data_IF_729601320468
#
_entry.id   IF_729601320468
#
_cell.length_a   1.000
_cell.length_b   1.000
_cell.length_c   1.000
_cell.angle_alpha   90.00
_cell.angle_beta   90.00
_cell.angle_gamma   90.00
#
_symmetry.space_group_name_H-M   'P 1'
#
loop_
_entity.id
_entity.type
_entity.pdbx_description
1 polymer ?
#
# COMPACT_ATOMS: atom_id res chain seq x y z
N UNK A 1 0.42 -1.17 0.36
CA UNK A 1 -0.11 -0.15 -0.91
C UNK A 1 -1.04 0.55 -0.63
N UNK A 2 -2.18 0.43 0.43
CA UNK A 2 -3.07 1.10 0.84
C UNK A 2 -2.83 2.29 1.46
N UNK A 3 -3.30 3.60 1.29
CA UNK A 3 -3.31 4.92 1.43
C UNK A 3 -3.93 4.86 3.20
N UNK A 4 -3.14 6.04 4.17
CA UNK A 4 -3.72 5.79 5.26
C UNK A 4 -5.40 6.26 5.35
N UNK A 5 -5.89 6.76 4.31
CA UNK A 5 -7.30 6.70 4.82
C UNK A 5 -8.57 5.99 4.00
N UNK A 6 -7.83 4.68 3.56
CA UNK A 6 -9.01 3.83 2.58
C UNK A 6 -9.55 2.98 3.64
N UNK A 7 -9.47 2.21 4.77
CA UNK A 7 -9.70 1.20 5.51
C UNK A 7 -10.72 2.78 6.38
N UNK A 8 -10.53 3.89 6.60
CA UNK A 8 -11.37 4.42 6.97
C UNK A 8 -12.38 5.07 5.85
N UNK A 9 -12.23 4.85 4.73
CA UNK A 9 -13.26 5.26 3.81
C UNK A 9 -14.21 4.08 3.65
N UNK A 10 -13.47 2.91 3.44
CA UNK A 10 -14.17 1.41 3.24
C UNK A 10 -15.22 1.40 4.86
N UNK A 11 -14.33 1.92 6.29
CA UNK A 11 -15.60 2.04 6.95
C UNK A 11 -16.75 2.36 7.02
N UNK A 12 -16.43 3.76 6.90
CA UNK A 12 -17.59 4.85 6.25
C UNK A 12 -18.72 5.06 5.66
N UNK A 13 -18.00 4.08 4.77
CA UNK A 13 -18.92 4.11 3.27
C UNK A 13 -19.96 2.87 3.95
N UNK A 14 -19.49 1.77 4.77
CA UNK A 14 -20.41 0.58 5.17
C UNK A 14 -21.22 0.66 6.48
N UNK A 15 -20.62 1.89 7.08
CA UNK A 15 -21.65 2.53 7.90
C UNK A 15 -22.29 3.42 7.42
N UNK A 16 -22.36 4.31 6.37
CA UNK A 16 -23.38 5.08 5.71
C UNK A 16 -24.59 4.28 5.04
N UNK A 17 -24.06 2.97 4.76
CA UNK A 17 -24.92 1.64 4.31
C UNK A 17 -25.56 1.05 5.42
N UNK A 18 -25.64 1.36 6.80
CA UNK A 18 -26.31 0.47 7.63
C UNK A 18 -25.73 -0.94 7.82
N UNK A 19 -24.68 -1.17 7.94
CA UNK A 19 -24.21 -2.85 6.95
C UNK A 19 -23.87 -2.69 8.69
N UNK A 20 -23.46 -1.93 9.69
CA UNK A 20 -22.82 -2.09 11.07
C UNK A 20 -21.38 -2.71 10.95
N UNK A 21 -20.59 -2.36 10.38
CA UNK A 21 -19.04 -2.92 10.66
C UNK A 21 -18.54 -2.58 11.62
N UNK A 22 -17.79 -3.42 12.14
CA UNK A 22 -17.30 -3.41 12.94
C UNK A 22 -15.74 -1.98 12.85
N UNK A 23 -14.95 -1.79 13.89
CA UNK A 23 -14.19 -0.96 13.96
C UNK A 23 -12.83 -1.20 13.23
N UNK A 24 -11.79 -0.77 12.63
CA UNK A 24 -10.68 -1.61 11.89
C UNK A 24 -9.62 -1.89 13.23
N UNK A 25 -9.22 -2.94 13.12
CA UNK A 25 -8.58 -3.17 14.89
C UNK A 25 -7.11 -2.61 14.71
N UNK A 26 -6.64 -1.82 15.32
CA UNK A 26 -5.23 -1.25 15.39
C UNK A 26 -5.17 -0.12 14.89
N UNK A 27 -6.28 0.58 14.01
CA UNK A 27 -6.15 1.32 12.93
C UNK A 27 -6.59 3.04 13.68
N UNK A 28 -7.70 3.33 14.42
CA UNK A 28 -7.65 4.67 14.91
C UNK A 28 -6.89 4.55 16.61
N UNK A 29 -6.76 5.24 16.87
CA UNK A 29 -6.43 5.67 18.51
C UNK A 29 -7.54 5.09 19.63
N UNK A 30 -7.29 4.60 20.30
CA UNK A 30 -8.52 3.97 21.25
C UNK A 30 -9.56 3.46 20.78
N UNK A 31 -9.55 2.58 19.51
CA UNK A 31 -10.65 2.12 18.65
C UNK A 31 -11.69 3.61 18.23
N UNK A 32 -11.52 5.38 18.00
CA UNK A 32 -12.14 6.05 18.32
C UNK A 32 -11.95 6.86 16.36
N UNK A 33 -13.07 6.33 15.54
CA UNK A 33 -13.26 6.06 14.08
C UNK A 33 -13.03 8.21 13.66
N UNK A 34 -13.49 8.92 15.46
CA UNK A 34 -13.69 10.61 14.83
C UNK A 34 -11.75 10.94 14.51
N UNK A 35 -11.11 9.81 15.00
CA UNK A 35 -9.48 10.38 15.24
C UNK A 35 -9.28 10.13 13.82
N UNK A 36 -7.80 10.88 13.11
CA UNK A 36 -7.04 10.17 12.54
C UNK A 36 -6.21 8.64 12.54
N UNK A 37 -6.47 8.03 11.38
CA UNK A 37 -5.53 6.64 11.65
C UNK A 37 -4.20 6.52 12.17
N UNK A 38 -3.84 5.73 12.74
CA UNK A 38 -2.31 5.42 12.85
C UNK A 38 -2.19 4.88 11.92
N UNK A 39 -1.10 5.42 10.78
CA UNK A 39 -0.33 4.31 10.10
C UNK A 39 0.92 3.43 10.55
N UNK A 40 1.11 2.24 10.71
CA UNK A 40 2.40 1.51 11.08
C UNK A 40 2.45 0.08 10.02
N UNK A 41 2.05 0.21 8.72
CA UNK A 41 2.23 -0.62 7.92
C UNK A 41 3.18 0.22 6.60
N UNK A 42 3.05 1.38 6.42
CA UNK A 42 4.01 2.13 5.50
C UNK A 42 5.19 1.54 5.28
N UNK A 43 6.95 1.26 6.42
CA UNK A 43 7.73 0.88 6.22
C UNK A 43 7.71 -0.48 5.25
N UNK A 44 7.00 -1.19 5.87
CA UNK A 44 6.87 -2.84 5.37
C UNK A 44 6.47 -2.38 4.25
N UNK A 45 5.59 -1.74 3.91
CA UNK A 45 5.19 -1.60 2.45
C UNK A 45 5.78 -1.76 1.60
N UNK A 46 7.23 -0.35 1.73
CA UNK A 46 7.76 0.05 0.93
C UNK A 46 8.94 -1.28 1.00
N UNK A 47 9.23 -1.50 1.66
CA UNK A 47 10.62 -2.58 1.95
C UNK A 47 10.02 -4.26 0.87
N UNK A 48 8.76 -4.03 1.26
CA UNK A 48 8.04 -5.71 -0.01
C UNK A 48 8.32 -5.10 -1.64
N UNK A 49 7.50 -4.02 -1.15
CA UNK A 49 7.96 -3.59 -3.38
C UNK A 49 9.06 -3.47 -3.44
N UNK A 50 10.09 -2.47 -3.05
CA UNK A 50 11.56 -2.65 -3.19
C UNK A 50 12.26 -3.81 -3.25
N UNK A 51 12.29 -4.48 -2.41
CA UNK A 51 12.80 -6.63 -2.24
C UNK A 51 12.59 -7.00 -3.39
N UNK A 52 10.44 -6.43 -3.81
CA UNK A 52 10.13 -7.35 -5.03
C UNK A 52 10.91 -7.19 -6.31
N UNK A 53 11.12 -5.77 -6.90
CA UNK A 53 11.17 -5.30 -7.93
C UNK A 53 12.97 -5.12 -7.94
N UNK A 54 13.60 -5.19 -6.79
CA UNK A 54 15.04 -5.67 -6.75
C UNK A 54 15.60 -7.08 -6.89
N UNK A 55 15.17 -7.95 -5.82
CA UNK A 55 15.46 -9.41 -5.92
C UNK A 55 14.95 -10.54 -7.20
N UNK A 56 13.88 -10.15 -7.26
CA UNK A 56 12.86 -10.87 -8.30
C UNK A 56 12.53 -10.79 -9.50
N UNK A 57 12.03 -9.42 -9.81
CA UNK A 57 12.19 -8.75 -11.02
C UNK A 57 13.41 -8.45 -11.81
N UNK A 58 14.39 -7.38 -10.68
CA UNK A 58 15.43 -7.08 -12.00
C UNK A 58 16.16 -8.05 -12.15
N UNK A 59 16.92 -9.00 -10.78
CA UNK A 59 17.64 -9.93 -11.27
C UNK A 59 17.24 -11.26 -11.56
N UNK A 60 15.97 -11.27 -12.48
CA UNK A 60 15.24 -12.52 -12.86
C UNK A 60 15.27 -11.97 -14.02
N UNK A 61 15.32 -10.68 -14.70
CA UNK A 61 15.14 -9.79 -16.07
C UNK A 61 15.85 -8.97 -15.75
N UNK A 62 17.29 -9.32 -15.78
CA UNK A 62 18.55 -7.81 -15.60
C UNK A 62 18.10 -7.05 -17.22
N UNK A 63 17.82 -5.48 -17.36
CA UNK A 63 17.93 -4.41 -18.29
C UNK A 63 19.17 -4.46 -18.86
N UNK A 64 19.76 -5.01 -20.12
CA UNK A 64 20.53 -4.58 -21.12
C UNK A 64 20.40 -3.27 -21.27
N UNK A 65 21.04 -2.23 -20.54
CA UNK A 65 20.92 -0.82 -21.34
C UNK A 65 21.52 -0.68 -22.44
N UNK A 66 22.82 -1.20 -22.71
CA UNK A 66 23.65 -0.91 -24.25
C UNK A 66 23.03 -1.94 -25.11
N UNK A 67 21.50 -2.22 -24.66
CA UNK A 67 20.65 -2.90 -25.96
C UNK A 67 19.68 -1.72 -26.89
N UNK A 68 19.53 -0.54 -25.84
CA UNK A 68 18.64 0.67 -26.12
C UNK A 68 19.31 1.45 -26.95
N UNK A 69 20.85 1.97 -26.98
CA UNK A 69 21.58 2.61 -27.54
C UNK A 69 21.36 2.20 -29.46
N UNK A 70 21.57 0.78 -29.78
CA UNK A 70 21.43 0.37 -30.60
C UNK A 70 20.56 0.48 -31.91
N UNK A 71 19.23 1.03 -31.20
CA UNK A 71 17.93 1.45 -31.72
C UNK A 71 17.49 2.89 -32.27
N UNK A 72 18.71 3.28 -32.19
CA UNK A 72 18.79 4.51 -33.28
C UNK A 72 19.78 4.35 -34.01
N UNK A 73 19.85 3.68 -35.46
CA UNK A 73 21.02 4.20 -36.59
C UNK A 73 19.89 3.70 -37.46
#
# INVERSE_FOLDING_TARGET
EYDPLTLKAEYDRDHAAGMNPDIPLNYYPNDDPSRPPVVRWRSVAHLLFANWLNYYVYQGTPYELDSLDNAED
#
